data_IF_527153534791
#
_entry.id   IF_527153534791
#
_cell.length_a   1.000
_cell.length_b   1.000
_cell.length_c   1.000
_cell.angle_alpha   90.00
_cell.angle_beta   90.00
_cell.angle_gamma   90.00
#
_symmetry.space_group_name_H-M   'P 1'
#
loop_
_entity.id
_entity.type
_entity.pdbx_description
1 polymer ?
#
# COMPACT_ATOMS: atom_id res chain seq x y z
N UNK A 1 17.47 2.68 -5.43
CA UNK A 1 15.84 2.12 -4.81
C UNK A 1 14.58 2.50 -6.40
N UNK A 2 13.93 1.74 -6.82
CA UNK A 2 13.34 1.91 -7.83
C UNK A 2 11.79 1.61 -7.08
N UNK A 3 11.41 3.23 -7.15
CA UNK A 3 10.10 3.24 -6.85
C UNK A 3 8.66 3.41 -7.66
N UNK A 4 8.71 3.35 -9.24
CA UNK A 4 8.34 3.73 -10.29
C UNK A 4 7.49 2.04 -10.78
N UNK A 5 7.93 0.84 -10.01
CA UNK A 5 7.25 -0.14 -10.63
C UNK A 5 6.03 -0.78 -9.44
N UNK A 6 5.16 -1.50 -9.82
CA UNK A 6 4.52 -2.50 -9.15
C UNK A 6 5.01 -2.69 -7.79
N UNK A 7 6.02 -3.62 -7.94
CA UNK A 7 6.80 -3.57 -6.66
C UNK A 7 7.76 -2.77 -5.79
N UNK A 8 7.07 -1.58 -5.91
CA UNK A 8 7.38 -0.93 -4.86
C UNK A 8 8.13 -1.37 -3.38
N UNK A 9 9.16 -0.90 -3.28
CA UNK A 9 9.42 -1.50 -1.78
C UNK A 9 9.61 0.36 -1.02
N UNK A 10 9.38 0.37 -0.08
CA UNK A 10 9.08 1.65 0.56
C UNK A 10 8.89 1.92 1.71
N UNK A 11 9.63 2.63 2.76
CA UNK A 11 9.80 2.17 4.38
C UNK A 11 10.23 1.18 4.82
N UNK A 12 9.15 0.65 5.85
CA UNK A 12 9.48 -1.03 6.87
C UNK A 12 8.60 -1.43 5.93
N UNK A 13 7.60 -1.16 5.62
CA UNK A 13 5.84 -2.00 5.84
C UNK A 13 5.35 -1.54 3.96
N UNK A 14 5.52 -0.97 3.22
CA UNK A 14 5.46 -0.89 2.19
C UNK A 14 5.90 -1.44 1.25
N UNK A 15 5.31 -2.43 0.07
CA UNK A 15 5.37 -3.46 -0.25
C UNK A 15 4.69 -4.95 -0.59
N UNK A 16 4.73 -5.29 -1.40
CA UNK A 16 3.92 -6.44 -2.05
C UNK A 16 4.70 -7.51 -1.34
N UNK A 17 4.51 -8.47 -0.25
CA UNK A 17 4.91 -9.71 0.19
C UNK A 17 6.02 -8.71 1.13
N UNK A 18 5.98 -7.93 1.69
CA UNK A 18 6.92 -6.74 2.56
C UNK A 18 6.52 -6.37 3.15
N UNK A 19 6.84 -6.41 4.73
CA UNK A 19 6.13 -5.74 6.21
C UNK A 19 7.40 -5.58 7.10
N UNK A 20 7.39 -5.02 7.77
CA UNK A 20 8.14 -4.72 9.15
C UNK A 20 7.80 -5.70 10.41
N UNK A 21 8.78 -5.66 11.28
CA UNK A 21 8.83 -6.38 12.47
C UNK A 21 7.91 -5.79 13.28
N UNK A 22 7.26 -6.23 13.97
CA UNK A 22 6.56 -5.91 15.21
C UNK A 22 7.20 -5.03 16.37
N UNK A 23 6.58 -3.62 16.51
CA UNK A 23 7.20 -2.64 17.21
C UNK A 23 7.59 -1.79 16.70
N UNK A 24 8.28 -2.05 15.29
CA UNK A 24 8.51 -0.99 14.66
C UNK A 24 8.13 0.31 14.61
N UNK A 25 8.58 1.58 14.19
CA UNK A 25 8.04 2.45 13.85
C UNK A 25 7.99 2.68 12.22
N UNK A 26 6.56 2.81 12.08
CA UNK A 26 7.14 3.41 10.41
C UNK A 26 7.74 4.73 10.11
N UNK A 27 7.82 4.66 8.69
CA UNK A 27 9.66 5.48 8.42
C UNK A 27 8.85 7.01 8.47
N UNK A 28 7.71 7.39 7.75
CA UNK A 28 6.36 8.40 7.81
C UNK A 28 5.19 8.15 7.53
N UNK A 29 4.18 9.21 7.46
CA UNK A 29 2.73 8.97 6.95
C UNK A 29 2.44 8.69 5.96
N UNK A 30 3.20 7.98 4.52
CA UNK A 30 2.88 6.74 3.73
C UNK A 30 3.08 5.27 4.24
N UNK A 31 4.53 5.39 4.88
CA UNK A 31 4.49 3.68 5.73
C UNK A 31 3.65 3.52 6.49
N UNK A 32 3.58 4.69 7.51
CA UNK A 32 2.17 4.38 8.38
C UNK A 32 0.95 3.70 7.55
N UNK A 33 0.38 4.04 6.66
CA UNK A 33 -0.65 3.63 6.00
C UNK A 33 -0.71 2.70 5.41
N UNK A 34 0.86 2.37 4.93
CA UNK A 34 1.49 0.57 4.99
C UNK A 34 0.91 -0.32 5.71
N UNK A 35 1.45 -0.20 7.26
CA UNK A 35 1.38 -0.79 8.36
C UNK A 35 -0.15 -0.62 8.86
N UNK A 36 -1.16 -0.04 8.35
CA UNK A 36 -2.20 -0.05 8.51
C UNK A 36 -3.12 -1.26 7.68
N UNK A 37 -2.48 -1.53 6.32
CA UNK A 37 -2.79 -2.22 5.45
C UNK A 37 -2.15 -3.86 5.62
N UNK A 38 -1.22 -3.49 5.96
CA UNK A 38 -0.64 -5.25 6.10
C UNK A 38 -0.91 -5.93 7.22
N UNK A 39 -1.42 -4.95 8.52
CA UNK A 39 -2.40 -5.25 9.79
C UNK A 39 -3.88 -6.03 9.53
N UNK A 40 -4.45 -5.30 8.30
CA UNK A 40 -5.95 -5.15 7.98
C UNK A 40 -5.63 -6.15 6.92
N UNK A 41 -4.88 -6.98 6.38
CA UNK A 41 -4.64 -8.38 5.54
C UNK A 41 -4.23 -9.63 5.55
N UNK A 42 -3.17 -9.06 7.22
CA UNK A 42 -2.86 -10.48 7.96
C UNK A 42 -4.77 -10.93 8.42
N UNK A 43 -5.01 -9.94 8.42
CA UNK A 43 -6.67 -10.35 10.09
C UNK A 43 -8.06 -10.36 8.77
N UNK A 44 -8.06 -10.31 7.67
CA UNK A 44 -9.24 -10.48 7.16
C UNK A 44 -8.54 -11.13 5.73
N UNK A 45 -7.48 -11.81 5.35
CA UNK A 45 -7.12 -12.10 4.36
C UNK A 45 -6.53 -10.92 2.95
N UNK A 46 -5.39 -11.41 2.12
CA UNK A 46 -4.74 -10.49 1.13
C UNK A 46 -5.60 -9.90 -0.03
N UNK A 47 -6.64 -10.31 -0.26
CA UNK A 47 -7.96 -10.19 -1.22
C UNK A 47 -8.88 -9.48 -0.32
N UNK A 48 -8.69 -9.01 0.92
CA UNK A 48 -9.85 -8.15 1.18
C UNK A 48 -9.87 -6.66 0.78
N UNK A 49 -11.05 -6.22 -0.18
CA UNK A 49 -10.97 -5.54 -0.96
C UNK A 49 -10.77 -4.11 -0.09
N UNK A 50 -12.04 -4.13 1.21
CA UNK A 50 -12.11 -2.93 2.04
C UNK A 50 -10.33 -2.78 2.22
N UNK A 51 -9.44 -3.48 2.98
CA UNK A 51 -8.45 -3.34 3.11
C UNK A 51 -7.81 -2.82 2.10
N UNK A 52 -7.81 -2.83 0.49
CA UNK A 52 -7.09 -1.97 -0.05
C UNK A 52 -7.85 -0.56 -0.52
N UNK A 53 -8.92 -0.45 -0.48
CA UNK A 53 -10.14 0.89 -0.45
C UNK A 53 -9.39 1.59 0.64
N UNK A 54 -9.61 1.27 1.72
CA UNK A 54 -8.78 1.97 2.93
C UNK A 54 -7.38 2.43 2.88
N UNK A 55 -6.91 1.91 2.36
CA UNK A 55 -4.86 2.05 1.85
C UNK A 55 -5.42 3.36 0.81
N UNK A 56 -5.72 2.87 -0.37
CA UNK A 56 -6.05 4.15 -1.29
C UNK A 56 -6.41 5.47 -0.76
N UNK A 57 -7.64 5.28 0.32
CA UNK A 57 -8.68 6.49 0.85
C UNK A 57 -7.01 7.51 2.17
N UNK A 58 -5.58 6.40 2.74
CA UNK A 58 -4.94 6.89 3.37
C UNK A 58 -4.05 7.69 2.88
N UNK A 59 -3.26 6.87 1.60
CA UNK A 59 -2.14 7.44 0.50
C UNK A 59 -3.07 8.64 0.21
N UNK A 60 -4.33 8.52 -0.36
CA UNK A 60 -4.75 10.31 -1.13
C UNK A 60 -4.35 10.90 -0.03
N UNK A 61 -4.86 11.16 1.16
CA UNK A 61 -4.58 12.01 2.11
C UNK A 61 -3.27 12.61 2.83
N UNK A 62 -2.76 11.56 2.31
CA UNK A 62 -0.85 11.67 2.71
C UNK A 62 -0.31 12.92 1.80
N UNK A 63 -0.66 12.50 0.24
CA UNK A 63 -0.43 12.59 -0.87
C UNK A 63 -0.76 14.16 -1.07
N UNK A 64 -2.13 14.78 -0.25
CA UNK A 64 -2.33 15.94 -0.12
C UNK A 64 -1.81 17.13 0.27
N UNK A 65 -0.73 16.34 1.77
CA UNK A 65 -0.18 17.05 2.55
C UNK A 65 0.47 17.73 1.82
N UNK A 66 1.04 17.17 0.91
CA UNK A 66 2.46 18.52 0.35
C UNK A 66 3.44 18.43 0.42
N UNK A 67 4.12 16.58 1.84
CA UNK A 67 5.21 16.77 2.46
C UNK A 67 5.69 15.71 1.34
N UNK A 68 6.87 16.04 1.16
CA UNK A 68 7.95 14.67 0.07
C UNK A 68 8.10 13.68 0.85
N UNK A 69 8.25 13.11 2.24
CA UNK A 69 8.31 11.71 2.62
C UNK A 69 9.50 11.59 3.08
N UNK A 70 10.08 10.44 3.42
CA UNK A 70 11.07 9.97 4.73
C UNK A 70 12.27 10.42 2.97
N UNK A 71 12.23 9.58 1.87
CA UNK A 71 13.22 9.26 0.57
C UNK A 71 12.98 10.65 -0.29
N UNK A 72 13.90 11.17 -0.49
CA UNK A 72 14.42 11.89 -1.62
C UNK A 72 14.35 10.96 -3.01
N UNK A 73 14.76 9.77 -2.83
CA UNK A 73 15.22 8.99 -4.14
C UNK A 73 13.64 8.30 -4.88
N UNK A 74 12.53 9.14 -3.38
CA UNK A 74 10.95 7.87 -3.72
C UNK A 74 10.20 8.74 -2.97
N UNK A 75 9.94 10.01 -3.82
CA UNK A 75 9.41 11.19 -3.08
C UNK A 75 7.95 10.43 -3.42
N UNK A 76 6.55 11.56 -2.24
CA UNK A 76 5.48 10.83 -2.21
C UNK A 76 4.35 11.10 -3.30
N UNK A 77 5.05 12.16 -4.47
CA UNK A 77 4.65 12.33 -5.88
C UNK A 77 4.84 11.64 -6.62
N UNK A 78 6.13 10.10 -6.49
CA UNK A 78 6.18 8.90 -7.32
C UNK A 78 5.76 7.80 -6.59
N UNK A 79 5.66 7.70 -5.55
CA UNK A 79 5.24 6.63 -4.47
C UNK A 79 3.72 6.32 -4.48
N UNK A 80 3.58 7.42 -4.40
CA UNK A 80 1.87 7.40 -3.72
C UNK A 80 1.22 6.62 -5.04
N UNK A 81 1.42 7.40 -6.39
CA UNK A 81 0.71 7.42 -7.61
C UNK A 81 0.77 5.72 -8.15
N UNK A 82 1.88 5.55 -8.12
CA UNK A 82 2.30 3.87 -8.04
C UNK A 82 1.80 2.96 -7.14
N UNK A 83 1.83 3.36 -5.81
CA UNK A 83 1.04 2.24 -5.02
C UNK A 83 -0.11 2.37 -5.08
N UNK A 84 -1.30 3.98 -5.62
CA UNK A 84 -2.60 3.47 -6.05
C UNK A 84 -2.50 2.36 -7.18
N UNK A 85 -2.16 2.77 -8.76
CA UNK A 85 -1.94 1.70 -9.54
C UNK A 85 -2.15 0.33 -8.89
N UNK A 86 -0.91 0.07 -8.06
CA UNK A 86 -0.87 -1.45 -7.91
C UNK A 86 -1.76 -1.78 -7.09
N UNK A 87 -2.81 -0.76 -5.88
CA UNK A 87 -4.22 -1.42 -5.50
C UNK A 87 -5.19 -1.61 -6.61
N UNK A 88 -4.97 -0.49 -7.33
CA UNK A 88 -6.18 -0.71 -8.01
C UNK A 88 -6.24 -2.27 -9.30
N UNK A 89 -4.69 -2.28 -9.24
CA UNK A 89 -5.21 -4.07 -9.90
C UNK A 89 -4.90 -4.93 -8.57
N UNK A 90 -4.92 -4.69 -7.61
CA UNK A 90 -5.27 -5.78 -6.36
C UNK A 90 -6.56 -6.30 -6.53
N UNK A 91 -7.43 -4.88 -6.32
CA UNK A 91 -9.07 -4.95 -6.14
C UNK A 91 -9.15 -5.50 -7.41
N UNK A 92 -9.40 -5.53 -8.28
CA UNK A 92 -9.33 -5.99 -10.15
C UNK A 92 -9.35 -7.32 -9.86
N UNK A 93 -8.04 -7.75 -9.49
CA UNK A 93 -7.77 -9.44 -9.04
C UNK A 93 -8.37 -10.20 -8.01
N UNK A 94 -8.85 -8.98 -6.93
CA UNK A 94 -9.83 -9.91 -5.98
C UNK A 94 -11.33 -9.98 -6.49
N UNK A 95 -11.79 -9.09 -7.07
CA UNK A 95 -12.74 -9.05 -7.71
C UNK A 95 -12.86 -10.20 -8.66
N UNK A 96 -12.30 -10.89 -9.42
CA UNK A 96 -12.13 -11.54 -10.53
C UNK A 96 -11.43 -13.24 -9.53
N UNK A 97 -10.65 -13.05 -8.64
CA UNK A 97 -11.14 -14.22 -7.99
C UNK A 97 -12.25 -14.41 -7.48
N UNK A 98 -12.87 -13.54 -6.27
CA UNK A 98 -14.46 -14.29 -6.10
C UNK A 98 -15.69 -14.28 -6.93
N UNK A 99 -15.28 -13.86 -8.40
CA UNK A 99 -16.61 -14.31 -9.48
C UNK A 99 -15.68 -15.70 -9.56
N UNK A 100 -14.70 -16.27 -9.59
CA UNK A 100 -14.27 -17.87 -9.87
C UNK A 100 -14.81 -18.50 -9.09
N UNK A 101 -15.36 -18.29 -7.79
CA UNK A 101 -15.77 -19.23 -6.73
C UNK A 101 -16.85 -19.14 -6.64
N UNK A 102 -17.73 -18.48 -7.18
CA UNK A 102 -18.98 -18.44 -7.74
C UNK A 102 -19.75 -18.89 -8.41
N UNK A 103 -18.87 -19.96 -9.55
CA UNK A 103 -19.75 -20.75 -10.88
C UNK A 103 -19.33 -22.15 -10.35
#
# INVERSE_FOLDING_TARGET
MNCNSIGIRYGKYCGVGWTGCPGEKPCDDLDACCKIHDECVEKKGLADIKCHEKFKTCIKKVHKSGKVGFSLDCPYETAVPTMTQGMDMAILFSQLGSSRVEL
#
